data_IF_329370279429
#
_entry.id   IF_329370279429
#
_cell.length_a   1.000
_cell.length_b   1.000
_cell.length_c   1.000
_cell.angle_alpha   90.00
_cell.angle_beta   90.00
_cell.angle_gamma   90.00
#
_symmetry.space_group_name_H-M   'P 1'
#
loop_
_entity.id
_entity.type
_entity.pdbx_description
1 polymer ?
#
# COMPACT_ATOMS: atom_id res chain seq x y z
N UNK A 1 -5.40 1.35 22.38
CA UNK A 1 -4.38 0.28 21.48
C UNK A 1 -5.73 0.14 20.20
N UNK A 2 -5.99 0.93 19.38
CA UNK A 2 -6.68 0.68 17.88
C UNK A 2 -6.76 -0.03 17.19
N UNK A 3 -5.70 -0.92 16.91
CA UNK A 3 -5.95 -2.03 15.85
C UNK A 3 -4.88 -3.04 16.43
N UNK A 4 -4.32 -3.14 17.77
CA UNK A 4 -3.80 -4.46 17.98
C UNK A 4 -2.28 -4.85 17.18
N UNK A 5 -2.42 -3.92 16.33
CA UNK A 5 -1.02 -4.69 15.16
C UNK A 5 -1.19 -5.75 14.32
N UNK A 6 -2.50 -5.78 14.12
CA UNK A 6 -2.43 -7.39 13.72
C UNK A 6 -2.34 -7.57 12.13
N UNK A 7 -1.84 -6.07 11.55
CA UNK A 7 -1.20 -6.20 10.24
C UNK A 7 -0.17 -6.64 10.26
N UNK A 8 0.85 -5.72 11.22
CA UNK A 8 2.28 -6.29 11.10
C UNK A 8 2.52 -7.49 11.59
N UNK A 9 1.64 -8.30 12.71
CA UNK A 9 2.28 -9.49 12.74
C UNK A 9 1.63 -10.26 11.89
N UNK A 10 0.88 -10.00 10.79
CA UNK A 10 0.50 -10.94 9.91
C UNK A 10 2.11 -11.19 8.79
N UNK A 11 2.44 -9.44 8.62
CA UNK A 11 3.53 -9.38 7.63
C UNK A 11 4.83 -10.40 8.48
N UNK A 12 4.91 -10.39 9.94
CA UNK A 12 6.16 -10.93 10.48
C UNK A 12 6.12 -12.75 10.56
N UNK A 13 4.37 -13.24 10.46
CA UNK A 13 4.11 -14.54 10.27
C UNK A 13 4.39 -14.89 8.86
N UNK A 14 4.03 -14.38 7.98
CA UNK A 14 4.43 -14.82 6.28
C UNK A 14 5.47 -14.67 6.34
N UNK A 15 6.61 -13.61 6.65
CA UNK A 15 7.89 -13.51 6.23
C UNK A 15 8.72 -15.11 7.27
N UNK A 16 8.11 -15.04 8.53
CA UNK A 16 9.16 -16.49 9.07
C UNK A 16 8.46 -17.54 8.32
N UNK A 17 6.75 -17.99 8.14
CA UNK A 17 6.47 -18.78 7.05
C UNK A 17 7.31 -19.31 6.08
N UNK A 18 8.22 -18.38 5.35
CA UNK A 18 9.10 -18.56 4.18
C UNK A 18 9.96 -19.90 4.93
N UNK A 19 10.25 -19.77 6.16
CA UNK A 19 11.07 -20.55 6.54
C UNK A 19 11.32 -22.04 6.84
N UNK A 20 9.44 -22.27 6.45
CA UNK A 20 9.52 -23.59 6.28
C UNK A 20 9.94 -24.37 4.99
N UNK A 21 9.97 -25.73 5.13
CA UNK A 21 10.45 -26.36 3.95
C UNK A 21 9.11 -27.27 3.23
N UNK A 22 8.17 -26.97 3.62
CA UNK A 22 6.49 -28.02 3.12
C UNK A 22 5.47 -26.91 3.40
N UNK A 23 4.19 -26.83 3.17
CA UNK A 23 3.42 -26.34 3.21
C UNK A 23 3.13 -25.95 4.62
N UNK A 24 2.80 -27.06 5.24
CA UNK A 24 1.90 -27.71 6.41
C UNK A 24 2.98 -27.45 7.17
N UNK A 25 4.99 -27.46 6.96
CA UNK A 25 5.45 -26.62 7.88
C UNK A 25 5.40 -24.82 8.37
N UNK A 26 5.17 -24.34 6.87
CA UNK A 26 4.70 -22.73 7.13
C UNK A 26 3.44 -22.45 8.04
N UNK A 27 2.76 -23.25 7.80
CA UNK A 27 1.17 -22.50 8.02
C UNK A 27 1.67 -23.25 9.88
N UNK A 28 2.53 -23.95 9.94
CA UNK A 28 2.76 -24.69 11.60
C UNK A 28 3.24 -23.30 12.09
N UNK A 29 4.79 -22.77 11.67
CA UNK A 29 5.32 -21.81 11.99
C UNK A 29 4.28 -20.41 12.21
N UNK A 30 3.53 -19.92 11.09
CA UNK A 30 2.35 -19.16 11.36
C UNK A 30 1.45 -19.35 11.92
N UNK A 31 1.74 -20.29 12.98
CA UNK A 31 0.44 -20.12 14.21
C UNK A 31 1.63 -20.25 15.49
N UNK A 32 2.57 -20.29 15.33
CA UNK A 32 3.42 -19.92 16.18
C UNK A 32 3.54 -18.69 16.86
N UNK A 33 3.15 -18.55 18.31
CA UNK A 33 3.19 -16.98 18.20
C UNK A 33 4.60 -16.31 18.99
N UNK A 34 5.88 -17.04 18.88
CA UNK A 34 7.14 -16.66 18.56
C UNK A 34 7.43 -16.30 17.22
N UNK A 35 7.77 -15.01 17.19
CA UNK A 35 8.54 -14.23 16.00
C UNK A 35 10.19 -14.94 15.60
N UNK A 36 9.96 -15.19 14.56
CA UNK A 36 11.52 -15.36 13.99
C UNK A 36 12.59 -14.10 13.49
N UNK A 37 13.27 -15.02 12.83
CA UNK A 37 14.39 -13.95 12.35
C UNK A 37 14.28 -13.35 10.97
N UNK A 38 13.28 -14.03 10.31
CA UNK A 38 12.28 -13.57 9.27
C UNK A 38 11.12 -12.43 9.09
N UNK A 39 11.02 -12.42 10.54
CA UNK A 39 9.70 -11.95 11.17
C UNK A 39 10.06 -10.39 11.62
N UNK A 40 11.62 -10.47 12.34
CA UNK A 40 12.23 -8.90 12.65
C UNK A 40 12.75 -8.21 11.58
N UNK A 41 13.24 -9.02 10.59
CA UNK A 41 13.72 -8.38 9.33
C UNK A 41 12.52 -8.03 8.28
N UNK A 42 11.58 -8.62 8.07
CA UNK A 42 10.52 -7.77 7.77
C UNK A 42 9.96 -6.82 8.13
N UNK A 43 9.75 -6.74 9.52
CA UNK A 43 9.07 -5.43 10.57
C UNK A 43 9.91 -4.76 10.35
N UNK A 44 11.50 -4.85 10.64
CA UNK A 44 12.41 -3.79 10.59
C UNK A 44 12.24 -3.32 9.16
N UNK A 45 12.13 -4.24 8.34
CA UNK A 45 12.28 -3.37 7.14
C UNK A 45 10.94 -1.90 6.34
N UNK A 46 9.96 -2.79 6.93
CA UNK A 46 8.81 -2.27 6.67
C UNK A 46 8.95 -0.69 7.23
N UNK A 47 9.29 -1.07 8.66
CA UNK A 47 9.08 0.47 9.60
C UNK A 47 10.14 1.28 8.89
N UNK A 48 11.62 0.67 8.56
CA UNK A 48 12.41 2.20 7.66
C UNK A 48 12.10 2.31 6.80
N UNK A 49 11.46 1.82 5.54
CA UNK A 49 10.45 2.25 4.15
C UNK A 49 9.32 3.21 4.96
N UNK A 50 8.83 3.07 6.25
CA UNK A 50 7.60 3.56 6.15
C UNK A 50 8.28 4.91 6.81
N UNK A 51 9.44 4.97 7.72
CA UNK A 51 10.15 6.14 8.09
C UNK A 51 10.80 6.48 7.72
N UNK A 52 11.85 6.30 6.72
CA UNK A 52 12.45 6.88 5.36
C UNK A 52 11.99 7.66 4.58
N UNK A 53 10.36 7.06 3.81
CA UNK A 53 9.43 7.74 3.21
C UNK A 53 8.93 8.92 3.48
N UNK A 54 8.40 8.63 4.84
CA UNK A 54 7.81 9.88 5.33
C UNK A 54 9.00 11.25 5.74
N UNK A 55 9.89 11.13 6.46
CA UNK A 55 11.41 12.23 6.84
C UNK A 55 11.67 12.19 5.15
N UNK A 56 11.58 11.99 4.17
CA UNK A 56 11.72 12.57 2.94
C UNK A 56 11.32 13.23 2.30
N UNK A 57 9.49 13.22 2.49
CA UNK A 57 8.34 13.61 2.06
C UNK A 57 8.07 15.66 2.75
N UNK A 58 7.88 16.75 1.57
CA UNK A 58 7.57 17.93 2.43
C UNK A 58 6.39 17.58 3.06
N UNK A 59 6.93 18.45 4.64
CA UNK A 59 5.48 18.63 5.32
C UNK A 59 3.95 18.37 5.03
N UNK A 60 3.68 19.14 3.94
CA UNK A 60 2.27 19.36 3.61
C UNK A 60 1.78 18.28 2.66
N UNK A 61 3.12 17.21 2.65
CA UNK A 61 2.49 15.54 1.23
C UNK A 61 2.46 15.25 2.19
N UNK A 62 2.92 14.59 3.70
CA UNK A 62 3.26 13.97 5.19
C UNK A 62 1.50 12.75 4.83
N UNK A 63 1.09 14.40 5.12
CA UNK A 63 -0.67 13.41 5.41
C UNK A 63 -1.25 12.87 4.39
N UNK A 64 -1.14 13.34 3.21
CA UNK A 64 -1.66 13.24 2.14
C UNK A 64 -1.29 11.76 1.97
N UNK A 65 0.08 11.58 2.09
CA UNK A 65 0.85 10.20 1.47
C UNK A 65 0.37 9.32 2.69
N UNK A 66 0.14 9.60 3.64
CA UNK A 66 -0.21 8.39 4.89
C UNK A 66 -1.94 7.92 4.47
N UNK A 67 -2.83 9.02 4.33
CA UNK A 67 -4.78 8.89 3.94
C UNK A 67 -4.16 8.06 2.80
N UNK A 68 -3.89 8.53 1.73
CA UNK A 68 -3.81 7.19 0.16
C UNK A 68 -3.02 6.14 0.47
N UNK A 69 -2.02 6.37 1.23
CA UNK A 69 -1.40 4.74 1.41
C UNK A 69 -2.18 3.84 2.64
N UNK A 70 -2.89 4.63 3.88
CA UNK A 70 -4.19 3.83 4.07
C UNK A 70 -5.47 3.56 3.21
N UNK A 71 -6.01 4.38 2.75
CA UNK A 71 -7.03 3.68 2.13
C UNK A 71 -6.37 2.83 0.70
N UNK A 72 -5.45 2.62 0.14
CA UNK A 72 -5.63 1.80 -0.67
C UNK A 72 -4.74 0.12 -0.09
N UNK A 73 -3.92 0.34 1.13
CA UNK A 73 -3.95 -1.16 1.69
C UNK A 73 -5.71 -1.36 2.41
N UNK A 74 -6.42 -0.59 2.83
CA UNK A 74 -7.48 -1.17 2.91
C UNK A 74 -8.32 -1.99 1.97
N UNK A 75 -8.08 -1.54 0.82
CA UNK A 75 -8.70 -1.48 -0.37
C UNK A 75 -8.32 -3.06 -1.08
N UNK A 76 -7.02 -3.74 -1.12
CA UNK A 76 -5.76 -4.47 -1.11
C UNK A 76 -5.93 -5.97 -0.47
N UNK A 77 -6.59 -5.50 0.98
CA UNK A 77 -7.08 -6.84 1.51
C UNK A 77 -8.09 -7.46 1.16
N UNK A 78 -9.34 -6.65 0.30
CA UNK A 78 -10.44 -7.69 -0.65
C UNK A 78 -9.69 -8.04 -1.73
N UNK A 79 -9.02 -7.22 -2.30
CA UNK A 79 -8.20 -8.09 -3.61
C UNK A 79 -7.70 -9.51 -3.93
N UNK A 80 -6.71 -9.91 -2.36
CA UNK A 80 -6.52 -11.45 -2.53
C UNK A 80 -7.50 -12.25 -2.44
N UNK A 81 -8.72 -12.24 -1.56
CA UNK A 81 -9.62 -12.93 -1.31
C UNK A 81 -10.55 -13.12 -2.44
N UNK A 82 -10.26 -12.07 -3.35
CA UNK A 82 -11.13 -11.90 -4.78
C UNK A 82 -10.41 -13.05 -6.02
N UNK A 83 -8.93 -13.04 -5.73
CA UNK A 83 -8.46 -14.28 -6.79
C UNK A 83 -7.74 -15.65 -6.15
N UNK A 84 -8.13 -15.28 -4.75
CA UNK A 84 -7.03 -17.15 -4.09
C UNK A 84 -8.45 -17.77 -2.97
N UNK A 85 -7.99 -18.53 -3.43
CA UNK A 85 -9.26 -19.70 -2.31
C UNK A 85 -8.25 -19.47 -0.44
N UNK A 86 -8.90 -19.47 0.35
CA UNK A 86 -8.66 -19.87 1.95
C UNK A 86 -7.43 -21.29 1.85
N UNK A 87 -6.50 -20.83 2.38
CA UNK A 87 -5.57 -21.60 2.52
C UNK A 87 -5.97 -22.90 4.02
N UNK A 88 -6.39 -22.11 4.57
CA UNK A 88 -6.96 -23.03 5.60
C UNK A 88 -8.43 -23.04 5.71
N UNK A 89 -9.28 -24.41 6.57
CA UNK A 89 -10.29 -24.72 6.56
C UNK A 89 -10.71 -23.50 7.24
N UNK A 90 -10.32 -23.05 8.59
CA UNK A 90 -11.11 -22.33 9.77
C UNK A 90 -10.01 -21.20 9.67
N UNK A 91 -10.21 -19.89 10.41
CA UNK A 91 -10.03 -18.93 10.88
C UNK A 91 -10.73 -17.88 10.10
N UNK A 92 -10.80 -16.69 10.58
CA UNK A 92 -11.61 -15.05 10.45
C UNK A 92 -11.39 -14.83 8.95
N UNK A 93 -10.15 -15.32 8.47
CA UNK A 93 -10.00 -15.07 7.34
C UNK A 93 -11.25 -16.13 5.87
N UNK A 94 -11.76 -16.74 6.86
CA UNK A 94 -12.19 -17.95 5.56
C UNK A 94 -13.79 -17.58 5.63
N UNK A 95 -14.11 -16.45 6.89
CA UNK A 95 -15.42 -15.76 6.24
C UNK A 95 -15.77 -15.12 5.39
N UNK A 96 -14.58 -14.48 4.46
CA UNK A 96 -14.02 -13.71 3.39
C UNK A 96 -14.80 -14.38 2.25
N UNK A 97 -14.79 -16.46 2.79
CA UNK A 97 -15.32 -16.37 1.46
C UNK A 97 -16.37 -17.10 1.23
N UNK A 98 -17.63 -16.88 0.68
CA UNK A 98 -17.67 -16.17 -0.52
C UNK A 98 -17.14 -14.60 -0.18
N UNK A 99 -16.79 -14.21 -0.81
CA UNK A 99 -16.71 -12.72 -1.24
C UNK A 99 -18.13 -12.80 -1.37
N UNK A 100 -18.45 -11.51 -0.46
CA UNK A 100 -19.71 -10.70 -0.74
C UNK A 100 -19.70 -9.63 -1.76
N UNK A 101 -20.43 -9.71 -3.02
CA UNK A 101 -20.02 -8.64 -3.94
C UNK A 101 -20.04 -7.12 -3.53
N UNK A 102 -21.30 -7.10 -2.89
CA UNK A 102 -21.54 -5.75 -2.67
C UNK A 102 -20.60 -4.78 -1.53
N UNK A 103 -20.22 -5.55 -0.92
CA UNK A 103 -19.27 -4.76 0.13
C UNK A 103 -17.71 -4.61 -0.36
N UNK A 104 -17.58 -5.47 -1.33
CA UNK A 104 -16.68 -5.25 -2.19
C UNK A 104 -16.48 -4.50 -3.24
N UNK A 105 -17.71 -3.84 -4.05
CA UNK A 105 -17.77 -3.31 -4.44
C UNK A 105 -17.76 -1.63 -4.11
N UNK A 106 -18.26 -1.71 -2.78
CA UNK A 106 -18.72 -0.81 -2.03
C UNK A 106 -17.23 -0.05 -1.71
N UNK A 107 -16.60 -0.89 -1.71
CA UNK A 107 -15.05 -0.40 -0.74
C UNK A 107 -13.82 -0.08 -1.72
N UNK A 108 -14.07 -0.62 -2.66
CA UNK A 108 -13.05 -0.22 -4.00
C UNK A 108 -13.82 0.99 -4.15
N UNK A 109 -15.13 1.49 -4.23
CA UNK A 109 -15.79 2.46 -4.88
C UNK A 109 -15.54 3.80 -3.92
N UNK A 110 -15.92 3.38 -2.43
CA UNK A 110 -15.18 4.26 -1.08
C UNK A 110 -13.61 4.82 -1.43
N UNK A 111 -12.89 3.64 -1.46
CA UNK A 111 -11.17 4.12 -1.51
C UNK A 111 -11.55 4.92 -3.06
N UNK A 112 -11.54 4.74 -4.11
CA UNK A 112 -11.58 4.96 -4.89
C UNK A 112 -11.75 6.50 -4.93
N UNK A 113 -13.18 6.79 -4.61
CA UNK A 113 -13.97 8.40 -4.21
C UNK A 113 -13.14 8.88 -2.85
N UNK A 114 -12.38 8.72 -2.16
CA UNK A 114 -11.58 9.57 -1.02
C UNK A 114 -10.24 9.50 -1.66
N UNK A 115 -9.41 9.13 -2.71
CA UNK A 115 -8.18 9.21 -2.74
C UNK A 115 -8.75 10.24 -4.63
N UNK A 116 -9.79 10.02 -4.94
CA UNK A 116 -10.10 11.21 -6.00
C UNK A 116 -10.62 12.13 -5.38
N UNK A 117 -11.35 12.35 -4.30
CA UNK A 117 -12.25 13.79 -3.43
C UNK A 117 -10.53 14.21 -3.24
N UNK A 118 -9.77 13.65 -2.25
CA UNK A 118 -8.43 14.42 -1.31
C UNK A 118 -7.81 14.60 -3.56
N UNK A 119 -7.51 14.03 -4.00
CA UNK A 119 -6.77 14.72 -5.27
C UNK A 119 -7.83 15.53 -5.71
N UNK A 120 -8.45 15.55 -5.70
CA UNK A 120 -9.86 17.33 -6.30
C UNK A 120 -9.60 18.33 -5.32
N UNK A 121 -9.58 17.86 -3.94
CA UNK A 121 -9.60 18.75 -2.71
C UNK A 121 -8.40 19.44 -2.72
N UNK A 122 -7.01 18.42 -3.63
CA UNK A 122 -5.95 18.84 -3.57
C UNK A 122 -5.62 20.23 -5.12
N UNK A 123 -6.19 19.46 -5.84
CA UNK A 123 -5.86 20.40 -7.11
C UNK A 123 -6.11 22.07 -7.11
N UNK A 124 -7.65 22.08 -6.40
CA UNK A 124 -8.14 23.42 -6.21
C UNK A 124 -7.85 24.07 -5.15
N UNK A 125 -6.67 23.93 -3.88
CA UNK A 125 -6.68 24.12 -3.11
C UNK A 125 -5.53 25.25 -3.15
N UNK A 126 -5.67 26.57 -1.88
CA UNK A 126 -4.73 27.40 -2.02
C UNK A 126 -3.67 26.32 -1.39
N UNK A 127 -3.67 25.63 -0.73
CA UNK A 127 -2.43 24.88 0.24
C UNK A 127 -1.43 24.29 -1.20
N UNK A 128 -2.07 23.96 -2.22
CA UNK A 128 -0.99 23.25 -3.40
C UNK A 128 -0.12 24.38 -3.96
N UNK A 129 -0.93 25.82 -3.89
CA UNK A 129 0.30 26.90 -4.81
C UNK A 129 1.15 26.93 -3.50
N UNK A 130 0.96 27.06 -2.38
CA UNK A 130 1.72 27.39 -0.70
C UNK A 130 2.46 26.06 -0.96
N UNK A 131 2.56 24.96 -1.59
CA UNK A 131 3.12 23.93 -1.27
C UNK A 131 4.16 23.66 -2.59
N UNK A 132 3.62 23.74 -3.55
CA UNK A 132 4.43 23.96 -4.97
C UNK A 132 5.04 25.11 -4.83
N UNK A 133 4.93 25.86 -4.39
CA UNK A 133 6.06 27.49 -4.02
C UNK A 133 7.17 26.69 -3.09
N UNK A 134 6.76 26.16 -2.00
CA UNK A 134 7.72 25.38 -1.26
C UNK A 134 8.55 24.68 -1.63
N UNK A 135 7.55 23.31 -2.79
CA UNK A 135 8.93 22.53 -3.15
C UNK A 135 9.39 22.60 -4.29
N UNK A 136 9.22 23.64 -4.95
CA UNK A 136 9.87 24.18 -6.08
C UNK A 136 10.57 23.36 -6.88
N UNK A 137 10.13 21.83 -7.48
CA UNK A 137 10.72 20.74 -7.89
C UNK A 137 12.35 20.98 -8.30
N UNK A 138 13.32 20.26 -7.74
CA UNK A 138 14.18 19.72 -8.44
C UNK A 138 14.45 19.83 -9.91
N UNK A 139 15.32 20.97 -9.94
CA UNK A 139 14.99 21.02 -12.03
C UNK A 139 14.83 20.27 -13.24
N UNK A 140 15.22 19.09 -12.50
CA UNK A 140 14.82 17.44 -13.70
C UNK A 140 13.05 17.57 -13.93
N UNK A 141 12.54 17.11 -12.91
CA UNK A 141 10.77 17.04 -12.76
C UNK A 141 10.41 18.06 -13.66
N UNK A 142 11.17 19.45 -13.31
CA UNK A 142 10.34 20.92 -13.65
C UNK A 142 10.70 20.75 -15.29
N UNK A 143 12.20 20.36 -15.43
CA UNK A 143 12.71 20.44 -17.10
C UNK A 143 11.85 19.46 -18.22
N UNK A 144 11.93 17.88 -17.49
CA UNK A 144 10.95 16.84 -18.26
C UNK A 144 9.23 17.50 -18.19
N UNK A 145 8.86 18.13 -17.41
CA UNK A 145 7.49 18.54 -17.50
C UNK A 145 7.75 19.71 -18.92
N UNK A 146 8.32 20.72 -18.62
CA UNK A 146 8.44 21.79 -19.72
C UNK A 146 9.10 21.09 -21.04
N UNK A 147 9.47 20.23 -21.54
CA UNK A 147 9.93 19.63 -22.79
C UNK A 147 8.79 18.81 -23.36
N UNK A 148 7.80 17.96 -21.89
CA UNK A 148 6.86 17.30 -22.73
C UNK A 148 5.69 18.50 -22.84
N UNK A 149 5.76 19.90 -22.20
CA UNK A 149 4.10 20.62 -22.24
C UNK A 149 5.01 22.12 -22.08
N UNK A 150 5.52 22.52 -23.19
CA UNK A 150 5.92 24.19 -22.66
C UNK A 150 5.23 24.91 -22.96
N UNK A 151 3.97 24.64 -22.49
CA UNK A 151 2.32 25.87 -22.59
C UNK A 151 1.56 25.80 -21.06
N UNK A 152 2.17 24.76 -20.46
CA UNK A 152 1.58 24.46 -19.06
C UNK A 152 1.93 25.93 -18.34
N UNK A 153 0.53 26.84 -17.90
CA UNK A 153 0.49 27.59 -17.05
C UNK A 153 0.41 26.88 -15.93
N UNK A 154 0.49 27.52 -14.82
CA UNK A 154 1.06 26.34 -13.33
C UNK A 154 -0.36 26.03 -12.79
N UNK A 155 -0.98 25.73 -13.23
CA UNK A 155 -2.46 25.09 -12.98
C UNK A 155 -2.35 23.72 -13.07
N UNK A 156 -2.19 24.21 -14.88
CA UNK A 156 -1.92 22.25 -15.56
C UNK A 156 -1.18 21.59 -14.62
N UNK A 157 0.02 21.90 -14.20
CA UNK A 157 1.42 21.40 -13.64
C UNK A 157 1.21 20.71 -12.25
N UNK A 158 0.16 21.19 -11.37
CA UNK A 158 -0.66 20.34 -10.36
C UNK A 158 -1.32 19.63 -10.23
N UNK A 159 -2.35 19.47 -11.68
CA UNK A 159 -3.37 17.99 -11.63
C UNK A 159 -2.56 17.09 -12.58
N UNK A 160 -1.60 17.34 -13.07
CA UNK A 160 -0.70 16.85 -13.47
C UNK A 160 -0.08 16.19 -12.82
N UNK A 161 0.95 16.56 -11.85
CA UNK A 161 1.31 16.22 -10.73
C UNK A 161 0.81 14.62 -9.98
N UNK A 162 -0.29 15.15 -9.51
CA UNK A 162 -1.82 14.48 -8.97
C UNK A 162 -1.88 13.42 -9.45
N UNK A 163 -2.13 13.31 -10.96
CA UNK A 163 -2.41 11.91 -11.67
C UNK A 163 -1.27 11.30 -11.67
N UNK A 164 -0.55 11.76 -11.89
CA UNK A 164 0.98 10.47 -11.75
C UNK A 164 1.30 10.06 -10.47
N UNK A 165 1.02 10.89 -8.87
CA UNK A 165 1.16 10.39 -7.76
C UNK A 165 -0.31 9.20 -7.78
N UNK A 166 -1.66 9.15 -8.24
CA UNK A 166 -2.47 8.61 -8.41
C UNK A 166 -1.96 7.05 -9.25
N UNK A 167 -1.82 7.39 -10.24
CA UNK A 167 -0.95 6.40 -11.56
C UNK A 167 -0.06 5.73 -10.55
N UNK A 168 1.18 6.15 -10.07
CA UNK A 168 2.26 5.75 -8.92
C UNK A 168 1.68 4.67 -8.03
N UNK A 169 0.88 5.09 -7.11
CA UNK A 169 0.13 4.59 -6.02
C UNK A 169 -0.45 3.43 -6.62
N UNK A 170 -1.45 3.20 -7.38
CA UNK A 170 -2.25 2.07 -8.16
C UNK A 170 -1.15 1.34 -8.76
N UNK A 171 -0.41 1.40 -9.65
CA UNK A 171 0.55 0.92 -9.77
C UNK A 171 1.60 0.29 -8.40
N UNK A 172 1.94 1.28 -7.61
CA UNK A 172 2.19 0.45 -6.10
C UNK A 172 1.92 -0.66 -5.65
N UNK A 173 0.60 -0.55 -5.49
CA UNK A 173 -0.69 -1.37 -4.96
C UNK A 173 -1.05 -2.59 -5.70
N UNK A 174 -0.89 -2.45 -6.92
CA UNK A 174 -1.10 -3.76 -7.64
C UNK A 174 0.34 -4.66 -7.58
N UNK A 175 1.45 -4.23 -7.39
CA UNK A 175 2.94 -4.85 -7.64
C UNK A 175 2.97 -5.24 -5.86
N UNK A 176 2.69 -4.58 -4.96
CA UNK A 176 2.12 -5.24 -3.46
C UNK A 176 1.50 -6.22 -3.83
N UNK A 177 0.20 -5.74 -3.64
CA UNK A 177 -1.13 -7.30 -4.05
C UNK A 177 -0.57 -8.17 -5.32
N UNK A 178 0.03 -8.26 -6.19
CA UNK A 178 0.91 -9.19 -7.17
C UNK A 178 1.65 -10.07 -6.39
N UNK A 179 2.67 -9.51 -5.78
CA UNK A 179 3.48 -9.85 -4.90
C UNK A 179 3.07 -10.74 -3.82
N UNK A 180 2.51 -10.09 -3.37
CA UNK A 180 1.65 -11.30 -1.93
C UNK A 180 0.51 -12.33 -2.40
N UNK A 181 0.32 -12.18 -3.87
CA UNK A 181 -0.22 -13.29 -4.19
C UNK A 181 0.31 -14.43 -4.63
N UNK A 182 1.50 -14.40 -5.21
CA UNK A 182 2.50 -14.87 -5.83
C UNK A 182 3.10 -16.00 -4.69
N UNK A 183 3.25 -14.91 -3.61
CA UNK A 183 3.62 -15.82 -2.31
C UNK A 183 2.66 -16.58 -1.97
N UNK A 184 1.67 -15.93 -1.64
CA UNK A 184 0.71 -16.92 -1.05
C UNK A 184 0.58 -17.87 -1.86
N UNK A 185 0.24 -18.37 -2.85
CA UNK A 185 0.04 -19.32 -3.88
C UNK A 185 0.92 -20.25 -3.75
N UNK A 186 2.14 -19.83 -4.09
CA UNK A 186 3.42 -20.70 -3.91
C UNK A 186 3.91 -21.15 -2.53
N UNK A 187 3.69 -20.47 -1.39
CA UNK A 187 4.43 -21.11 -0.26
C UNK A 187 3.03 -21.29 0.29
N UNK A 188 1.66 -20.90 0.32
CA UNK A 188 0.67 -21.44 1.12
C UNK A 188 -0.59 -22.17 0.52
N UNK A 189 -0.26 -22.33 -0.86
CA UNK A 189 -1.52 -22.89 -1.58
C UNK A 189 -2.95 -21.41 -1.37
N UNK A 190 -2.90 -20.73 -0.89
CA UNK A 190 -4.03 -19.81 -0.65
C UNK A 190 -3.84 -18.60 -0.15
N UNK A 191 -4.94 -18.00 0.68
CA UNK A 191 -4.73 -16.69 1.85
C UNK A 191 -5.00 -17.23 3.31
N UNK A 192 -4.37 -16.70 3.96
CA UNK A 192 -4.76 -16.69 5.46
C UNK A 192 -4.83 -14.89 6.09
N UNK A 193 -5.57 -14.90 7.04
CA UNK A 193 -5.42 -13.71 7.69
C UNK A 193 -4.40 -13.03 7.61
N UNK A 194 -2.85 -13.44 8.01
CA UNK A 194 -1.54 -12.87 8.35
C UNK A 194 -1.52 -12.90 6.83
N UNK A 195 -1.33 -13.37 5.73
CA UNK A 195 -1.20 -12.48 4.47
C UNK A 195 -2.45 -11.63 4.02
N UNK A 196 -3.43 -11.77 4.88
CA UNK A 196 -4.45 -9.91 4.24
C UNK A 196 -3.46 -9.04 5.16
N UNK A 197 -2.63 -9.23 6.28
CA UNK A 197 -1.81 -8.39 7.19
C UNK A 197 -0.95 -7.78 6.10
N UNK A 198 -0.30 -9.10 6.13
CA UNK A 198 0.90 -8.11 5.24
C UNK A 198 1.05 -7.47 3.65
N UNK A 199 -0.16 -8.01 3.15
CA UNK A 199 -0.55 -6.87 1.86
C UNK A 199 -0.96 -5.71 2.43
N UNK A 200 -1.76 -5.05 3.05
CA UNK A 200 -1.87 -4.36 3.65
C UNK A 200 -0.66 -3.30 4.21
N UNK A 201 0.35 -4.31 5.32
CA UNK A 201 1.44 -3.77 5.36
C UNK A 201 2.50 -3.11 4.25
N UNK A 202 2.50 -4.45 3.14
CA UNK A 202 3.30 -3.96 2.16
C UNK A 202 2.91 -2.75 0.79
N UNK A 203 1.27 -2.86 1.23
CA UNK A 203 1.00 -1.82 0.19
C UNK A 203 1.39 -0.26 1.06
N UNK A 204 0.87 -0.31 2.32
CA UNK A 204 1.45 0.68 2.50
C UNK A 204 3.46 1.01 2.50
N UNK A 205 3.72 0.35 2.33
CA UNK A 205 5.27 0.58 1.94
C UNK A 205 5.52 1.02 0.59
N UNK A 206 5.29 0.32 -0.17
CA UNK A 206 5.09 0.32 -1.88
C UNK A 206 4.70 2.11 -1.90
N UNK A 207 3.03 2.59 -1.57
CA UNK A 207 2.51 3.58 -1.98
C UNK A 207 3.30 4.69 -1.03
N UNK A 208 4.19 4.39 0.10
CA UNK A 208 4.96 5.43 0.63
C UNK A 208 6.08 5.54 0.35
N UNK A 209 6.57 4.79 -0.86
CA UNK A 209 7.73 4.63 -1.33
C UNK A 209 7.69 5.56 -2.68
N UNK A 210 6.62 5.17 -3.36
CA UNK A 210 6.65 5.60 -4.66
C UNK A 210 6.12 7.28 -4.60
N UNK A 211 5.73 7.76 -3.22
CA UNK A 211 5.45 9.19 -2.82
C UNK A 211 6.87 9.84 -3.16
N UNK A 212 7.94 9.41 -2.84
CA UNK A 212 9.55 9.84 -2.71
C UNK A 212 10.11 9.46 -4.25
N UNK A 213 9.60 9.40 -5.26
CA UNK A 213 9.63 9.58 -6.60
C UNK A 213 9.23 11.27 -6.83
N UNK A 214 8.80 11.75 -5.59
CA UNK A 214 8.24 13.33 -6.41
C UNK A 214 10.01 14.72 -6.05
N UNK A 215 10.64 13.95 -5.05
CA UNK A 215 11.56 14.62 -5.14
C UNK A 215 13.07 14.33 -6.00
#
# INVERSE_FOLDING_TARGET
MLTGGLHEDGLADLADGCGGPSRERRLEIMRDSRIGSYGVLALSLSLLVRASSLAALPAGMVLLALVVSGCLARAALLVLPAFLTPARPDGLARSLSPLPRTPFWLGLILAGASVGALAWLWADGPCVMSLWNSIQPSGKILSLSRQIWPHASGFYDARLMVLHIGLLSVAATLAACGLVTVAARRLLGGYTGDVLGAVAVLTECFVLASFTTLL
#
